data_IF_804957812261
#
_entry.id   IF_804957812261
#
_cell.length_a   1.000
_cell.length_b   1.000
_cell.length_c   1.000
_cell.angle_alpha   90.00
_cell.angle_beta   90.00
_cell.angle_gamma   90.00
#
_symmetry.space_group_name_H-M   'P 1'
#
loop_
_entity.id
_entity.type
_entity.pdbx_description
1 polymer ?
2 polymer ?
3 polymer ?
4 non-polymer ?
5 non-polymer ?
6 water ?
#
# COMPACT_ATOMS: atom_id res chain seq x y z
N UNK A 1 -14.01 1.75 -6.54
CA UNK A 1 -13.52 1.48 -7.87
C UNK A 1 -12.84 2.71 -8.47
N UNK A 2 -13.14 3.89 -7.95
CA UNK A 2 -12.59 5.07 -8.59
C UNK A 2 -12.45 6.32 -7.73
N UNK A 3 -12.99 7.41 -8.30
CA UNK A 3 -12.99 8.75 -7.72
C UNK A 3 -13.41 8.63 -6.28
N UNK A 4 -12.70 9.28 -5.36
CA UNK A 4 -13.03 9.16 -3.95
C UNK A 4 -13.20 7.71 -3.55
N UNK A 5 -12.58 6.86 -4.36
CA UNK A 5 -12.54 5.42 -4.23
C UNK A 5 -13.81 4.65 -4.59
N UNK A 6 -14.54 4.18 -3.58
CA UNK A 6 -15.72 3.37 -3.77
C UNK A 6 -17.06 4.05 -3.48
N UNK A 7 -17.76 3.49 -2.49
CA UNK A 7 -19.06 3.98 -2.05
C UNK A 7 -19.12 3.84 -0.57
N UNK A 8 -18.78 2.61 -0.19
CA UNK A 8 -18.65 2.20 1.19
C UNK A 8 -17.14 2.24 1.48
N UNK A 9 -16.38 2.67 0.47
CA UNK A 9 -14.94 2.70 0.61
C UNK A 9 -14.42 3.41 1.82
N UNK A 10 -13.28 2.92 2.26
CA UNK A 10 -12.56 3.55 3.35
C UNK A 10 -13.22 3.49 4.72
N UNK A 11 -14.39 2.80 4.84
CA UNK A 11 -15.07 2.65 6.14
C UNK A 11 -14.90 1.22 6.60
N UNK A 12 -14.07 0.99 7.63
CA UNK A 12 -13.81 -0.36 8.07
C UNK A 12 -14.92 -1.01 8.89
N UNK A 13 -15.26 -2.23 8.53
CA UNK A 13 -16.31 -2.93 9.24
C UNK A 13 -16.06 -3.03 10.72
N UNK A 14 -14.81 -3.27 11.11
CA UNK A 14 -14.56 -3.43 12.53
C UNK A 14 -14.28 -2.18 13.28
N UNK A 15 -14.17 -1.07 12.56
CA UNK A 15 -13.82 0.18 13.25
C UNK A 15 -14.87 1.27 12.95
N UNK A 16 -14.74 2.00 11.85
CA UNK A 16 -15.68 3.04 11.50
C UNK A 16 -17.13 2.60 11.55
N UNK A 17 -17.48 1.50 10.91
CA UNK A 17 -18.85 1.04 10.93
C UNK A 17 -19.40 0.78 12.33
N UNK A 18 -18.55 0.54 13.34
CA UNK A 18 -19.03 0.24 14.67
C UNK A 18 -18.67 1.37 15.61
N UNK A 19 -18.06 2.35 14.98
CA UNK A 19 -17.67 3.48 15.81
C UNK A 19 -16.57 3.09 16.79
N UNK A 20 -15.67 2.22 16.35
CA UNK A 20 -14.57 1.96 17.26
C UNK A 20 -13.34 2.53 16.57
N UNK A 21 -12.37 2.97 17.33
CA UNK A 21 -11.14 3.52 16.78
C UNK A 21 -9.98 2.57 16.95
N UNK A 22 -9.04 2.52 16.00
CA UNK A 22 -7.90 1.65 16.16
C UNK A 22 -6.93 2.32 17.11
N UNK A 23 -5.95 1.57 17.55
CA UNK A 23 -5.03 2.11 18.51
C UNK A 23 -4.17 3.29 18.17
N UNK A 24 -3.94 3.61 16.90
CA UNK A 24 -3.08 4.75 16.71
C UNK A 24 -3.69 5.74 15.76
N UNK A 25 -4.94 5.55 15.37
CA UNK A 25 -5.44 6.50 14.40
C UNK A 25 -5.41 7.96 14.88
N UNK A 26 -5.56 8.13 16.18
CA UNK A 26 -5.54 9.41 16.86
C UNK A 26 -4.30 10.18 16.38
N UNK A 27 -3.16 9.46 16.30
CA UNK A 27 -1.88 10.03 15.88
C UNK A 27 -2.05 10.74 14.54
N UNK A 28 -2.72 10.07 13.64
CA UNK A 28 -2.90 10.68 12.35
C UNK A 28 -3.72 11.93 12.49
N UNK A 29 -4.86 11.75 13.09
CA UNK A 29 -5.79 12.84 13.20
C UNK A 29 -5.15 14.01 13.89
N UNK A 30 -4.34 13.73 14.89
CA UNK A 30 -3.78 14.85 15.57
C UNK A 30 -2.75 15.57 14.74
N UNK A 31 -2.24 14.97 13.69
CA UNK A 31 -1.21 15.64 12.93
C UNK A 31 -1.85 16.50 11.88
N UNK A 32 -3.14 16.33 11.62
CA UNK A 32 -3.78 17.10 10.56
C UNK A 32 -4.20 18.36 11.27
N UNK A 33 -3.36 18.63 12.25
CA UNK A 33 -3.50 19.72 13.17
C UNK A 33 -4.82 19.57 13.93
N UNK A 34 -4.93 18.39 14.55
CA UNK A 34 -6.06 17.89 15.33
C UNK A 34 -7.31 17.71 14.49
N UNK A 35 -7.80 16.47 14.47
CA UNK A 35 -8.95 16.05 13.69
C UNK A 35 -10.31 16.68 13.98
N UNK A 36 -11.27 16.18 13.19
CA UNK A 36 -12.68 16.53 13.16
C UNK A 36 -13.27 16.92 14.52
N UNK B 1 8.17 -3.82 7.48
CA UNK B 1 8.12 -2.56 8.18
C UNK B 1 9.09 -2.58 9.36
N UNK B 2 9.88 -1.53 9.43
CA UNK B 2 10.87 -1.29 10.47
C UNK B 2 10.33 -0.32 11.48
N UNK B 3 10.34 -0.77 12.74
CA UNK B 3 9.86 0.01 13.88
C UNK B 3 8.35 0.21 13.85
N UNK B 4 7.58 -0.75 13.38
CA UNK B 4 6.15 -0.55 13.44
C UNK B 4 5.59 -1.39 14.58
N UNK B 5 4.33 -1.75 14.53
CA UNK B 5 3.72 -2.61 15.54
C UNK B 5 2.79 -3.56 14.85
N UNK B 6 2.30 -4.50 15.62
CA UNK B 6 1.37 -5.45 15.05
C UNK B 6 0.10 -4.72 14.74
N UNK B 7 -0.47 -4.95 13.58
CA UNK B 7 -1.71 -4.28 13.29
C UNK B 7 -2.77 -4.97 14.12
N UNK B 8 -3.94 -4.35 14.28
CA UNK B 8 -5.05 -4.97 14.96
C UNK B 8 -5.84 -5.73 13.90
N UNK B 9 -6.65 -6.68 14.34
CA UNK B 9 -7.40 -7.43 13.36
C UNK B 9 -8.38 -6.48 12.65
N UNK B 10 -8.49 -6.69 11.33
CA UNK B 10 -9.35 -5.88 10.50
C UNK B 10 -8.93 -4.41 10.43
N UNK B 11 -7.73 -4.05 10.81
CA UNK B 11 -7.32 -2.66 10.73
C UNK B 11 -7.04 -2.12 9.33
N UNK B 12 -6.65 -2.94 8.35
CA UNK B 12 -6.36 -2.53 6.98
C UNK B 12 -6.97 -3.58 6.09
N UNK B 13 -8.27 -3.61 6.10
CA UNK B 13 -8.95 -4.61 5.36
C UNK B 13 -8.74 -4.47 3.87
N UNK B 14 -8.03 -3.44 3.39
CA UNK B 14 -7.76 -3.37 1.96
C UNK B 14 -6.35 -3.90 1.68
N UNK B 15 -5.62 -4.27 2.72
CA UNK B 15 -4.26 -4.75 2.52
C UNK B 15 -4.27 -6.04 1.76
N UNK B 16 -3.50 -6.09 0.71
CA UNK B 16 -3.46 -7.28 -0.12
C UNK B 16 -2.08 -7.91 -0.13
N UNK B 17 -1.98 -9.23 -0.24
CA UNK B 17 -0.66 -9.83 -0.29
C UNK B 17 -0.39 -10.37 -1.67
N UNK B 18 0.66 -9.91 -2.33
CA UNK B 18 1.03 -10.39 -3.67
C UNK B 18 1.90 -11.62 -3.42
N UNK B 19 1.38 -12.75 -3.85
CA UNK B 19 2.01 -14.00 -3.50
C UNK B 19 2.47 -14.83 -4.67
N UNK B 20 3.74 -15.21 -4.51
CA UNK B 20 4.37 -16.02 -5.53
C UNK B 20 3.96 -17.49 -5.44
N UNK B 21 3.42 -17.96 -6.56
CA UNK B 21 2.97 -19.33 -6.64
C UNK B 21 4.12 -20.28 -6.48
N UNK B 22 5.17 -20.03 -7.25
CA UNK B 22 6.25 -20.96 -7.11
C UNK B 22 7.60 -20.46 -7.53
N UNK B 23 8.56 -20.42 -6.61
CA UNK B 23 8.45 -20.80 -5.22
C UNK B 23 7.36 -19.98 -4.54
N UNK B 24 6.84 -20.46 -3.43
CA UNK B 24 5.79 -19.75 -2.74
C UNK B 24 6.45 -18.69 -1.92
N UNK B 25 6.20 -17.43 -2.28
CA UNK B 25 6.80 -16.34 -1.52
C UNK B 25 6.04 -15.03 -1.63
N UNK B 26 6.27 -14.21 -0.63
CA UNK B 26 5.67 -12.90 -0.56
C UNK B 26 6.48 -12.06 -1.52
N UNK B 27 5.81 -11.46 -2.51
CA UNK B 27 6.43 -10.59 -3.49
C UNK B 27 6.40 -9.13 -3.04
N UNK B 28 5.23 -8.67 -2.56
CA UNK B 28 5.03 -7.27 -2.22
C UNK B 28 3.63 -7.15 -1.64
N UNK B 29 3.30 -5.93 -1.25
CA UNK B 29 1.98 -5.59 -0.74
C UNK B 29 1.20 -5.06 -1.95
N UNK B 30 -0.06 -4.76 -1.69
CA UNK B 30 -0.97 -4.24 -2.68
C UNK B 30 -2.20 -3.81 -1.93
N UNK B 31 -3.18 -3.23 -2.64
CA UNK B 31 -4.39 -2.74 -2.01
C UNK B 31 -5.62 -2.98 -2.89
N UNK B 32 -6.76 -3.28 -2.22
CA UNK B 32 -8.05 -3.58 -2.83
C UNK B 32 -8.77 -2.23 -2.92
N UNK B 33 -9.04 -1.83 -4.16
CA UNK B 33 -9.69 -0.57 -4.47
C UNK B 33 -11.15 -0.74 -4.87
N UNK B 34 -11.55 -1.96 -5.13
CA UNK B 34 -12.94 -2.28 -5.42
C UNK B 34 -13.05 -3.79 -5.35
N UNK B 35 -14.21 -4.33 -5.69
CA UNK B 35 -14.28 -5.77 -5.60
C UNK B 35 -13.48 -6.60 -6.59
N UNK B 36 -13.01 -5.99 -7.66
CA UNK B 36 -12.28 -6.72 -8.68
C UNK B 36 -10.87 -6.12 -8.97
N UNK B 37 -10.49 -5.05 -8.30
CA UNK B 37 -9.22 -4.39 -8.64
C UNK B 37 -8.24 -4.17 -7.52
N UNK B 38 -6.99 -4.48 -7.85
CA UNK B 38 -5.97 -4.32 -6.86
C UNK B 38 -4.95 -3.35 -7.39
N UNK B 39 -4.41 -2.52 -6.52
CA UNK B 39 -3.44 -1.50 -6.90
C UNK B 39 -2.11 -1.87 -6.24
N UNK B 40 -1.05 -1.74 -7.05
CA UNK B 40 0.28 -2.05 -6.55
C UNK B 40 1.30 -1.21 -7.32
N UNK B 41 2.57 -1.44 -7.02
CA UNK B 41 3.68 -0.73 -7.67
C UNK B 41 4.11 -1.53 -8.88
N UNK B 42 4.30 -0.84 -10.01
CA UNK B 42 4.76 -1.52 -11.22
C UNK B 42 6.00 -2.41 -11.00
N UNK B 43 6.95 -1.95 -10.20
CA UNK B 43 8.18 -2.65 -9.98
C UNK B 43 8.06 -3.97 -9.29
N UNK B 44 6.91 -4.15 -8.65
CA UNK B 44 6.67 -5.41 -8.01
C UNK B 44 6.49 -6.48 -9.08
N UNK B 45 6.06 -6.06 -10.27
CA UNK B 45 5.81 -6.98 -11.36
C UNK B 45 6.89 -6.99 -12.44
N UNK B 46 7.44 -5.81 -12.76
CA UNK B 46 8.40 -5.58 -13.83
C UNK B 46 9.56 -4.71 -13.44
N UNK B 47 10.70 -5.33 -13.63
CA UNK B 47 11.98 -4.74 -13.33
C UNK B 47 13.12 -5.45 -14.04
N UNK B 48 13.17 -5.16 -15.33
CA UNK B 48 14.15 -5.69 -16.27
C UNK B 48 15.60 -5.73 -15.79
N UNK B 49 16.09 -4.72 -15.11
CA UNK B 49 17.44 -4.81 -14.66
C UNK B 49 17.72 -6.01 -13.76
N UNK B 50 16.68 -6.64 -13.22
CA UNK B 50 16.92 -7.77 -12.33
C UNK B 50 16.22 -8.97 -12.87
N UNK B 51 15.91 -8.80 -14.14
CA UNK B 51 15.20 -9.85 -14.81
C UNK B 51 13.83 -10.14 -14.20
N UNK B 52 13.18 -9.15 -13.63
CA UNK B 52 11.87 -9.43 -13.06
C UNK B 52 10.77 -9.05 -14.01
N UNK B 53 9.98 -10.05 -14.39
CA UNK B 53 8.88 -9.78 -15.28
C UNK B 53 7.72 -10.72 -14.99
N UNK B 54 6.95 -10.46 -13.93
CA UNK B 54 5.81 -11.29 -13.55
C UNK B 54 4.59 -11.09 -14.41
N UNK B 55 4.01 -12.24 -14.52
CA UNK B 55 2.82 -12.46 -15.29
C UNK B 55 1.66 -12.93 -14.43
N UNK B 56 0.48 -12.73 -15.01
CA UNK B 56 -0.81 -13.03 -14.43
C UNK B 56 -0.74 -14.37 -13.77
N UNK B 57 -0.30 -15.30 -14.58
CA UNK B 57 -0.20 -16.68 -14.16
C UNK B 57 0.88 -16.97 -13.14
N UNK B 58 1.72 -16.00 -12.85
CA UNK B 58 2.77 -16.31 -11.91
C UNK B 58 2.38 -16.01 -10.51
N UNK B 59 1.27 -15.29 -10.38
CA UNK B 59 0.87 -14.80 -9.09
C UNK B 59 -0.51 -15.15 -8.59
N UNK B 60 -0.54 -14.95 -7.29
CA UNK B 60 -1.72 -15.08 -6.49
C UNK B 60 -1.90 -13.84 -5.60
N UNK B 61 -3.14 -13.43 -5.43
CA UNK B 61 -3.47 -12.31 -4.57
C UNK B 61 -4.19 -12.91 -3.35
N UNK B 62 -3.73 -12.60 -2.15
CA UNK B 62 -4.36 -13.08 -0.93
C UNK B 62 -4.86 -11.88 -0.17
N UNK B 63 -6.17 -11.89 0.10
CA UNK B 63 -6.85 -10.80 0.79
C UNK B 63 -7.50 -11.17 2.13
N UNK B 64 -7.54 -10.21 3.05
CA UNK B 64 -8.09 -10.40 4.37
C UNK B 64 -7.11 -11.05 5.33
N UNK B 65 -5.84 -11.05 4.98
CA UNK B 65 -4.86 -11.68 5.85
C UNK B 65 -4.44 -10.88 7.04
N UNK B 66 -3.91 -11.65 7.97
CA UNK B 66 -3.35 -11.05 9.15
C UNK B 66 -1.94 -11.64 9.35
N UNK B 67 -1.94 -12.93 9.55
CA UNK B 67 -0.71 -13.69 9.69
C UNK B 67 0.00 -13.71 8.33
N UNK B 68 1.33 -13.55 8.36
CA UNK B 68 2.11 -13.56 7.14
C UNK B 68 2.19 -14.93 6.43
N UNK B 69 2.51 -16.00 7.18
CA UNK B 69 2.68 -17.32 6.56
C UNK B 69 1.52 -18.30 6.65
N UNK B 70 0.64 -18.04 7.60
CA UNK B 70 -0.44 -18.99 7.73
C UNK B 70 -1.52 -18.88 6.67
N UNK B 71 -2.13 -20.02 6.35
CA UNK B 71 -3.22 -19.97 5.40
C UNK B 71 -4.46 -19.83 6.27
N UNK B 72 -4.92 -18.59 6.42
CA UNK B 72 -6.04 -18.25 7.29
C UNK B 72 -7.41 -18.73 6.82
N UNK B 73 -7.64 -20.00 7.12
CA UNK B 73 -8.84 -20.73 6.74
C UNK B 73 -10.07 -19.98 7.25
N UNK B 74 -11.01 -19.85 6.34
CA UNK B 74 -12.24 -19.16 6.58
C UNK B 74 -12.07 -17.67 6.77
N UNK B 75 -10.89 -17.12 6.58
CA UNK B 75 -10.73 -15.69 6.73
C UNK B 75 -10.24 -15.05 5.45
N UNK B 76 -9.09 -15.51 4.98
CA UNK B 76 -8.53 -14.94 3.78
C UNK B 76 -9.19 -15.50 2.55
N UNK B 77 -9.04 -14.77 1.48
CA UNK B 77 -9.50 -15.15 0.18
C UNK B 77 -8.30 -15.02 -0.75
N UNK B 78 -8.14 -16.04 -1.59
CA UNK B 78 -7.06 -16.08 -2.56
C UNK B 78 -7.63 -15.90 -3.94
N UNK B 79 -7.10 -15.02 -4.76
CA UNK B 79 -7.72 -14.90 -6.05
C UNK B 79 -6.65 -14.90 -7.07
N UNK B 80 -7.18 -15.07 -8.26
CA UNK B 80 -6.37 -15.08 -9.42
C UNK B 80 -6.60 -13.82 -10.19
N UNK B 81 -5.53 -13.56 -10.93
CA UNK B 81 -5.49 -12.38 -11.77
C UNK B 81 -6.00 -12.63 -13.15
N UNK B 82 -6.83 -11.71 -13.60
CA UNK B 82 -7.33 -11.75 -14.95
C UNK B 82 -6.34 -11.01 -15.83
N UNK B 83 -5.89 -9.83 -15.38
CA UNK B 83 -4.97 -9.02 -16.18
C UNK B 83 -4.24 -8.02 -15.34
N UNK B 84 -3.04 -7.73 -15.79
CA UNK B 84 -2.12 -6.77 -15.20
C UNK B 84 -1.96 -5.58 -16.12
N UNK B 85 -1.96 -4.39 -15.54
CA UNK B 85 -1.78 -3.21 -16.34
C UNK B 85 -0.74 -2.40 -15.64
N UNK B 86 0.30 -2.09 -16.37
CA UNK B 86 1.37 -1.27 -15.80
C UNK B 86 1.28 0.12 -16.43
N UNK B 87 1.66 1.18 -15.74
CA UNK B 87 1.60 2.46 -16.41
C UNK B 87 2.53 2.49 -17.63
N UNK B 88 1.98 2.82 -18.81
CA UNK B 88 2.73 2.91 -20.05
C UNK B 88 3.97 3.75 -19.90
N UNK B 89 4.02 4.72 -18.99
CA UNK B 89 5.22 5.49 -18.80
C UNK B 89 5.96 5.20 -17.50
N UNK B 90 5.76 4.03 -16.86
CA UNK B 90 6.51 3.71 -15.64
C UNK B 90 8.01 3.75 -16.02
N UNK B 91 8.83 4.47 -15.27
CA UNK B 91 10.24 4.60 -15.68
C UNK B 91 11.20 3.73 -14.90
N UNK B 92 11.32 2.46 -15.32
CA UNK B 92 12.21 1.58 -14.59
C UNK B 92 13.66 1.82 -14.92
N UNK B 93 13.95 2.47 -16.04
CA UNK B 93 15.33 2.74 -16.38
C UNK B 93 15.96 3.78 -15.50
N UNK B 94 15.20 4.77 -15.08
CA UNK B 94 15.87 5.78 -14.30
C UNK B 94 15.42 5.89 -12.88
N UNK B 95 14.22 6.33 -12.57
CA UNK B 95 13.96 6.48 -11.14
C UNK B 95 12.63 5.91 -10.62
N UNK B 96 12.05 4.94 -11.35
CA UNK B 96 10.79 4.33 -10.97
C UNK B 96 9.70 5.39 -10.94
N UNK B 97 9.75 6.30 -11.87
CA UNK B 97 8.71 7.30 -11.90
C UNK B 97 7.50 6.56 -12.44
N UNK B 98 6.35 6.92 -11.88
CA UNK B 98 5.10 6.30 -12.26
C UNK B 98 5.12 4.82 -11.91
N UNK B 99 5.53 4.52 -10.68
CA UNK B 99 5.61 3.14 -10.31
C UNK B 99 4.23 2.68 -9.83
N UNK B 100 3.36 2.28 -10.78
CA UNK B 100 2.03 1.90 -10.35
C UNK B 100 1.51 0.93 -11.34
N UNK B 101 0.56 0.12 -10.90
CA UNK B 101 -0.03 -0.85 -11.77
C UNK B 101 -1.27 -1.35 -11.07
N UNK B 102 -2.19 -1.73 -11.94
CA UNK B 102 -3.48 -2.30 -11.62
C UNK B 102 -3.54 -3.77 -12.01
N UNK B 103 -4.20 -4.54 -11.15
CA UNK B 103 -4.44 -5.95 -11.38
C UNK B 103 -5.93 -6.18 -11.23
N UNK B 104 -6.45 -6.78 -12.28
CA UNK B 104 -7.84 -7.10 -12.35
C UNK B 104 -8.06 -8.55 -11.93
N UNK B 105 -8.92 -8.70 -10.94
CA UNK B 105 -9.11 -10.03 -10.42
C UNK B 105 -9.92 -10.91 -11.32
N UNK B 106 -9.60 -12.19 -11.31
CA UNK B 106 -10.43 -13.05 -12.13
C UNK B 106 -11.91 -12.96 -11.77
N UNK B 107 -12.20 -12.88 -10.45
CA UNK B 107 -13.57 -12.72 -9.97
C UNK B 107 -13.60 -11.79 -8.78
N UNK B 108 -14.74 -11.12 -8.68
CA UNK B 108 -14.95 -10.18 -7.61
C UNK B 108 -14.81 -10.94 -6.32
N UNK B 109 -14.29 -10.24 -5.34
CA UNK B 109 -14.09 -10.85 -4.06
C UNK B 109 -15.24 -10.35 -3.22
N UNK B 110 -15.65 -11.11 -2.22
CA UNK B 110 -16.72 -10.60 -1.40
C UNK B 110 -16.12 -9.92 -0.19
N UNK B 111 -16.70 -8.78 0.17
CA UNK B 111 -16.31 -8.03 1.35
C UNK B 111 -16.74 -8.82 2.57
N UNK B 112 -16.09 -8.57 3.69
CA UNK B 112 -16.39 -9.25 4.92
C UNK B 112 -15.79 -8.31 5.94
N UNK B 113 -15.80 -8.72 7.20
CA UNK B 113 -15.21 -7.89 8.22
C UNK B 113 -13.73 -7.63 7.95
N UNK B 114 -13.07 -8.55 7.22
CA UNK B 114 -11.62 -8.49 7.02
C UNK B 114 -11.13 -8.04 5.65
N UNK B 115 -12.08 -7.86 4.77
CA UNK B 115 -11.87 -7.46 3.40
C UNK B 115 -12.80 -6.33 3.01
N UNK B 116 -12.23 -5.18 2.72
CA UNK B 116 -13.00 -4.02 2.35
C UNK B 116 -12.09 -3.05 1.61
N UNK B 117 -12.52 -2.43 0.52
CA UNK B 117 -11.69 -1.55 -0.26
C UNK B 117 -11.41 -0.20 0.35
N UNK B 118 -10.32 0.40 -0.09
CA UNK B 118 -9.95 1.72 0.38
C UNK B 118 -10.43 2.75 -0.65
N UNK B 119 -10.58 4.05 -0.33
CA UNK B 119 -10.97 4.98 -1.34
C UNK B 119 -9.76 5.61 -2.02
N UNK B 120 -9.97 6.03 -3.26
CA UNK B 120 -8.91 6.71 -3.97
C UNK B 120 -9.21 8.18 -3.76
N UNK B 121 -8.19 8.98 -3.53
CA UNK B 121 -8.45 10.37 -3.28
C UNK B 121 -8.96 11.14 -4.50
N UNK B 122 -9.65 12.22 -4.19
CA UNK B 122 -10.15 13.18 -5.14
C UNK B 122 -9.20 14.37 -4.98
N UNK B 123 -9.31 15.29 -5.93
CA UNK B 123 -8.46 16.48 -5.95
C UNK B 123 -8.46 17.22 -4.65
N UNK B 124 -9.64 17.33 -4.12
CA UNK B 124 -9.70 18.07 -2.90
C UNK B 124 -9.18 17.33 -1.70
N UNK B 125 -9.36 16.02 -1.70
CA UNK B 125 -8.85 15.30 -0.54
C UNK B 125 -7.32 15.41 -0.51
N UNK B 126 -6.76 15.22 -1.72
CA UNK B 126 -5.34 15.32 -1.97
C UNK B 126 -4.84 16.67 -1.55
N UNK B 127 -5.53 17.67 -2.06
CA UNK B 127 -5.12 18.99 -1.70
C UNK B 127 -5.06 19.18 -0.19
N UNK B 128 -6.09 18.75 0.54
CA UNK B 128 -6.04 18.93 1.98
C UNK B 128 -5.14 18.04 2.80
N UNK B 129 -4.92 16.81 2.38
CA UNK B 129 -4.14 16.00 3.31
C UNK B 129 -2.67 15.84 3.02
N UNK B 130 -2.40 15.98 1.72
CA UNK B 130 -1.04 15.82 1.26
C UNK B 130 -0.20 17.02 1.60
N UNK B 131 0.09 17.17 2.90
CA UNK B 131 0.89 18.26 3.45
C UNK B 131 2.01 17.84 4.40
N UNK B 132 3.16 18.53 4.26
CA UNK B 132 4.32 18.22 5.09
C UNK B 132 3.89 18.25 6.53
N UNK B 133 4.24 17.18 7.27
CA UNK B 133 3.90 17.06 8.66
C UNK B 133 2.65 16.18 8.89
N UNK B 134 1.80 16.11 7.90
CA UNK B 134 0.64 15.27 8.13
C UNK B 134 1.08 13.83 8.08
N UNK B 135 0.52 13.00 8.95
CA UNK B 135 0.94 11.61 8.93
C UNK B 135 0.01 10.71 8.18
N UNK B 136 0.59 9.68 7.61
CA UNK B 136 -0.09 8.64 6.86
C UNK B 136 0.32 7.33 7.52
N UNK B 137 -0.21 6.22 7.00
CA UNK B 137 0.09 4.97 7.62
C UNK B 137 0.47 4.00 6.55
N UNK B 138 1.47 3.19 6.89
CA UNK B 138 1.93 2.19 5.94
C UNK B 138 1.80 0.81 6.55
N UNK B 139 1.41 -0.16 5.76
CA UNK B 139 1.31 -1.44 6.42
C UNK B 139 1.95 -2.48 5.55
N UNK B 140 2.35 -3.60 6.16
CA UNK B 140 2.93 -4.63 5.31
C UNK B 140 3.60 -5.76 6.11
N UNK B 141 3.94 -6.82 5.43
CA UNK B 141 4.58 -7.97 6.05
C UNK B 141 6.08 -8.03 5.75
N UNK B 142 6.64 -6.94 5.26
CA UNK B 142 8.04 -6.88 4.92
C UNK B 142 8.94 -6.97 6.14
N UNK B 143 10.23 -7.03 5.83
CA UNK B 143 11.24 -7.16 6.84
C UNK B 143 11.10 -6.10 7.87
N UNK B 144 11.63 -6.51 9.01
CA UNK B 144 11.63 -5.71 10.20
C UNK B 144 12.91 -4.90 10.36
N UNK B 145 13.89 -5.24 9.54
CA UNK B 145 15.22 -4.63 9.58
C UNK B 145 15.88 -4.73 8.23
N UNK B 146 16.80 -3.78 7.96
CA UNK B 146 17.55 -3.74 6.71
C UNK B 146 18.25 -5.07 6.37
N UNK B 147 18.97 -5.67 7.32
CA UNK B 147 19.67 -6.97 7.24
C UNK B 147 19.59 -7.66 8.61
N UNK B 148 19.25 -8.92 8.86
CA UNK B 148 18.84 -9.16 10.22
C UNK B 148 18.86 -10.43 11.06
N UNK B 155 14.55 -9.46 11.72
CA UNK B 155 14.21 -10.56 10.82
C UNK B 155 12.86 -10.35 10.11
N UNK B 156 11.94 -11.28 10.23
CA UNK B 156 10.61 -11.10 9.59
C UNK B 156 9.37 -11.13 10.50
N UNK B 157 8.26 -10.41 10.24
CA UNK B 157 7.15 -10.45 11.21
C UNK B 157 6.24 -11.66 11.13
N UNK B 158 5.47 -11.89 12.19
CA UNK B 158 4.51 -13.02 12.13
C UNK B 158 3.14 -12.54 11.62
N UNK B 159 2.88 -11.30 11.99
CA UNK B 159 1.61 -10.67 11.65
C UNK B 159 1.79 -9.32 10.95
N UNK B 160 0.73 -8.89 10.27
CA UNK B 160 0.82 -7.64 9.58
C UNK B 160 1.32 -6.55 10.51
N UNK B 161 2.23 -5.67 10.02
CA UNK B 161 2.79 -4.58 10.84
C UNK B 161 2.27 -3.23 10.37
N UNK B 162 2.39 -2.24 11.22
CA UNK B 162 1.93 -0.93 10.84
C UNK B 162 2.82 0.17 11.39
N UNK B 163 2.87 1.30 10.70
CA UNK B 163 3.62 2.42 11.20
C UNK B 163 3.03 3.67 10.58
N UNK B 164 2.96 4.74 11.38
CA UNK B 164 2.48 6.02 10.92
C UNK B 164 3.67 6.92 10.66
N UNK B 165 3.68 7.63 9.56
CA UNK B 165 4.82 8.45 9.25
C UNK B 165 4.35 9.74 8.68
N UNK B 166 5.13 10.75 8.94
CA UNK B 166 4.84 12.09 8.42
C UNK B 166 5.32 12.33 6.98
N UNK B 167 4.50 13.04 6.23
CA UNK B 167 4.89 13.43 4.90
C UNK B 167 5.99 14.48 5.07
N UNK B 168 6.97 14.48 4.18
CA UNK B 168 8.10 15.39 4.26
C UNK B 168 8.13 16.42 3.12
N UNK B 169 8.67 17.61 3.38
CA UNK B 169 8.77 18.62 2.35
C UNK B 169 9.62 18.16 1.18
N UNK B 170 9.16 18.48 -0.03
CA UNK B 170 9.83 18.15 -1.24
C UNK B 170 11.34 18.40 -1.28
N UNK B 171 11.79 19.54 -0.79
CA UNK B 171 13.20 19.88 -0.82
C UNK B 171 14.01 18.95 0.06
N UNK B 172 13.50 18.69 1.27
CA UNK B 172 14.23 17.76 2.10
C UNK B 172 14.29 16.42 1.39
N UNK B 173 13.19 16.06 0.69
CA UNK B 173 13.17 14.80 -0.02
C UNK B 173 14.29 14.70 -1.04
N UNK B 174 14.32 15.73 -1.88
CA UNK B 174 15.28 15.88 -2.96
C UNK B 174 16.72 15.88 -2.46
N UNK B 175 16.92 16.62 -1.37
CA UNK B 175 18.25 16.74 -0.79
C UNK B 175 18.78 15.54 -0.08
N UNK B 176 17.99 14.48 -0.09
CA UNK B 176 18.35 13.29 0.64
C UNK B 176 18.85 12.23 -0.29
N UNK B 177 18.78 12.53 -1.57
CA UNK B 177 19.25 11.46 -2.42
C UNK B 177 19.84 12.05 -3.67
N UNK B 178 20.40 11.20 -4.50
CA UNK B 178 20.95 11.65 -5.76
C UNK B 178 20.05 11.28 -6.88
N UNK B 179 18.98 10.56 -6.53
CA UNK B 179 18.01 10.17 -7.55
C UNK B 179 17.13 11.38 -7.92
N UNK B 180 16.79 11.54 -9.20
CA UNK B 180 15.91 12.63 -9.64
C UNK B 180 14.44 12.28 -9.27
N UNK B 181 13.90 13.05 -8.35
CA UNK B 181 12.55 12.98 -7.81
C UNK B 181 11.59 13.66 -8.78
N UNK B 182 10.36 13.17 -8.94
CA UNK B 182 9.38 13.77 -9.84
C UNK B 182 8.16 14.12 -9.02
N UNK B 183 7.26 14.80 -9.70
CA UNK B 183 6.00 15.21 -9.14
C UNK B 183 5.17 13.98 -8.92
N UNK B 184 5.53 12.82 -9.48
CA UNK B 184 4.71 11.63 -9.25
C UNK B 184 5.11 10.84 -8.02
N UNK B 185 5.90 11.47 -7.16
CA UNK B 185 6.35 10.84 -5.95
C UNK B 185 6.31 11.80 -4.80
N UNK B 186 6.26 11.26 -3.59
CA UNK B 186 6.34 12.03 -2.40
C UNK B 186 7.17 11.16 -1.47
N UNK B 187 7.75 11.77 -0.45
CA UNK B 187 8.57 11.02 0.47
C UNK B 187 8.02 11.26 1.84
N UNK B 188 8.29 10.29 2.67
CA UNK B 188 7.80 10.44 4.03
C UNK B 188 8.73 9.73 5.02
N UNK B 189 8.62 10.15 6.27
CA UNK B 189 9.40 9.54 7.31
C UNK B 189 9.84 10.64 8.24
N UNK B 190 10.39 10.20 9.36
CA UNK B 190 10.87 11.15 10.32
C UNK B 190 12.29 11.57 9.93
N UNK B 191 12.64 12.74 10.45
CA UNK B 191 13.97 13.32 10.32
C UNK B 191 14.82 12.82 11.50
N UNK B 192 16.11 12.59 11.25
CA UNK B 192 17.02 12.07 12.27
C UNK B 192 16.87 12.70 13.65
N UNK B 193 16.50 13.97 13.57
CA UNK B 193 16.26 14.91 14.64
C UNK B 193 15.07 14.54 15.47
N UNK B 194 14.05 14.09 14.75
CA UNK B 194 12.77 13.75 15.30
C UNK B 194 12.73 12.72 16.40
N UNK B 195 13.72 11.84 16.44
CA UNK B 195 13.68 10.83 17.49
C UNK B 195 12.37 10.04 17.46
N UNK B 196 12.14 9.41 16.33
CA UNK B 196 10.99 8.58 16.02
C UNK B 196 11.42 7.95 14.74
N UNK B 197 11.26 6.65 14.59
CA UNK B 197 11.74 6.00 13.40
C UNK B 197 10.59 5.31 12.72
N UNK B 198 10.92 4.50 11.73
CA UNK B 198 9.94 3.72 11.02
C UNK B 198 10.11 3.88 9.54
N UNK B 199 9.84 2.78 8.86
CA UNK B 199 9.94 2.82 7.43
C UNK B 199 9.40 1.51 6.88
N UNK B 200 9.15 1.52 5.59
CA UNK B 200 8.77 0.36 4.86
C UNK B 200 10.11 -0.32 4.60
N UNK B 201 10.06 -1.59 4.30
CA UNK B 201 11.27 -2.33 4.04
C UNK B 201 10.98 -3.40 3.02
N UNK B 202 11.99 -4.20 2.79
CA UNK B 202 11.81 -5.24 1.81
C UNK B 202 10.57 -6.06 2.08
N UNK B 203 9.76 -6.32 1.05
CA UNK B 203 8.56 -7.09 1.29
C UNK B 203 7.35 -6.18 1.39
N UNK B 204 7.52 -4.91 1.74
CA UNK B 204 6.43 -3.97 1.87
C UNK B 204 6.05 -3.19 0.62
N UNK B 205 6.91 -3.17 -0.37
CA UNK B 205 6.63 -2.41 -1.57
C UNK B 205 5.34 -2.81 -2.19
N UNK B 206 4.74 -1.83 -2.86
CA UNK B 206 3.48 -2.04 -3.54
C UNK B 206 2.35 -1.86 -2.56
N UNK B 207 2.68 -1.80 -1.26
CA UNK B 207 1.64 -1.59 -0.26
C UNK B 207 1.17 -0.11 -0.22
N UNK B 208 0.09 0.10 0.53
CA UNK B 208 -0.51 1.44 0.60
C UNK B 208 -0.02 2.34 1.70
N UNK B 209 -0.05 3.61 1.34
CA UNK B 209 0.26 4.62 2.33
C UNK B 209 -1.13 5.25 2.43
N UNK B 210 -1.74 5.18 3.58
CA UNK B 210 -3.09 5.72 3.60
C UNK B 210 -3.25 6.80 4.61
N UNK B 211 -4.31 7.60 4.39
CA UNK B 211 -4.68 8.65 5.34
C UNK B 211 -6.18 8.63 5.63
N UNK B 212 -6.57 9.05 6.84
CA UNK B 212 -7.98 9.10 7.21
C UNK B 212 -8.47 10.54 7.12
N UNK B 213 -9.50 10.80 6.30
CA UNK B 213 -10.03 12.16 6.16
C UNK B 213 -10.74 12.60 7.43
N UNK B 214 -10.37 13.80 7.89
CA UNK B 214 -11.01 14.31 9.08
C UNK B 214 -12.37 14.88 8.70
N UNK B 215 -12.65 15.04 7.40
CA UNK B 215 -13.91 15.58 6.95
C UNK B 215 -14.93 14.51 6.81
N UNK B 216 -14.57 13.35 6.29
CA UNK B 216 -15.61 12.35 6.17
C UNK B 216 -15.34 11.00 6.83
N UNK B 217 -14.30 10.91 7.62
CA UNK B 217 -13.95 9.67 8.31
C UNK B 217 -13.51 8.47 7.52
N UNK B 218 -13.31 8.67 6.22
CA UNK B 218 -12.89 7.57 5.41
C UNK B 218 -11.40 7.49 5.21
N UNK B 219 -10.95 6.27 4.92
CA UNK B 219 -9.56 6.07 4.63
C UNK B 219 -9.30 6.22 3.13
N UNK B 220 -8.26 7.00 2.83
CA UNK B 220 -7.86 7.21 1.44
C UNK B 220 -6.43 6.76 1.18
N UNK B 221 -6.20 6.12 0.05
CA UNK B 221 -4.82 5.73 -0.21
C UNK B 221 -4.12 6.85 -0.97
N UNK B 222 -3.22 7.53 -0.31
CA UNK B 222 -2.55 8.58 -1.05
C UNK B 222 -1.29 8.15 -1.76
N UNK B 223 -0.64 7.09 -1.27
CA UNK B 223 0.61 6.63 -1.84
C UNK B 223 0.74 5.11 -1.92
N UNK B 224 1.76 4.70 -2.71
CA UNK B 224 2.12 3.29 -2.84
C UNK B 224 3.56 3.20 -2.44
N UNK B 225 3.93 2.25 -1.60
CA UNK B 225 5.31 2.05 -1.17
C UNK B 225 6.14 1.78 -2.43
N UNK B 226 7.06 2.71 -2.75
CA UNK B 226 7.78 2.56 -4.00
C UNK B 226 9.27 2.31 -3.87
N UNK B 227 10.00 3.24 -3.26
CA UNK B 227 11.41 2.98 -3.13
C UNK B 227 12.02 3.75 -1.99
N UNK B 228 13.23 3.30 -1.66
CA UNK B 228 13.98 3.93 -0.60
C UNK B 228 15.35 3.31 -0.55
N UNK B 229 16.30 4.04 -0.01
CA UNK B 229 17.70 3.61 0.09
C UNK B 229 17.93 3.06 1.48
N UNK B 230 17.91 1.72 1.56
CA UNK B 230 18.01 1.00 2.83
C UNK B 230 16.64 1.03 3.52
N UNK B 231 16.60 0.80 4.82
CA UNK B 231 15.32 0.87 5.52
C UNK B 231 15.52 1.57 6.82
N UNK B 232 14.74 2.60 7.02
CA UNK B 232 14.87 3.29 8.28
C UNK B 232 16.26 3.87 8.47
N UNK B 233 16.95 4.25 7.41
CA UNK B 233 18.26 4.83 7.65
C UNK B 233 18.11 6.30 8.00
N UNK B 234 19.02 6.83 8.84
CA UNK B 234 18.97 8.24 9.20
C UNK B 234 19.26 9.16 8.02
N UNK B 235 18.47 10.21 7.89
CA UNK B 235 18.60 11.14 6.80
C UNK B 235 18.07 10.60 5.47
N UNK B 236 17.42 9.45 5.50
CA UNK B 236 16.89 8.92 4.26
C UNK B 236 15.36 8.83 4.46
N UNK B 237 14.60 8.84 3.38
CA UNK B 237 13.17 8.79 3.44
C UNK B 237 12.65 7.75 2.50
N UNK B 238 11.36 7.50 2.67
CA UNK B 238 10.72 6.55 1.82
C UNK B 238 10.06 7.36 0.73
N UNK B 239 10.08 6.78 -0.46
CA UNK B 239 9.43 7.44 -1.55
C UNK B 239 8.21 6.63 -1.89
N UNK B 240 7.13 7.35 -2.22
CA UNK B 240 5.89 6.70 -2.58
C UNK B 240 5.31 7.24 -3.86
N UNK B 241 4.63 6.40 -4.64
CA UNK B 241 3.92 6.87 -5.81
C UNK B 241 2.73 7.73 -5.42
N UNK B 242 2.57 8.86 -6.10
CA UNK B 242 1.52 9.86 -5.82
C UNK B 242 0.27 9.44 -6.51
N UNK B 243 -0.56 8.78 -5.74
CA UNK B 243 -1.71 8.16 -6.37
C UNK B 243 -2.58 9.18 -7.08
N UNK B 244 -2.82 10.27 -6.39
CA UNK B 244 -3.70 11.22 -7.01
C UNK B 244 -3.22 11.67 -8.38
N UNK B 245 -1.95 12.04 -8.48
CA UNK B 245 -1.43 12.49 -9.75
C UNK B 245 -1.62 11.46 -10.80
N UNK B 246 -1.74 10.21 -10.41
CA UNK B 246 -1.90 9.22 -11.44
C UNK B 246 -3.33 8.71 -11.52
N UNK B 247 -4.25 9.41 -10.89
CA UNK B 247 -5.61 8.93 -10.90
C UNK B 247 -6.31 8.78 -12.25
N UNK B 248 -6.01 9.73 -13.14
CA UNK B 248 -6.65 9.69 -14.43
C UNK B 248 -6.26 8.41 -15.12
N UNK B 249 -5.03 8.04 -15.01
CA UNK B 249 -4.71 6.81 -15.66
C UNK B 249 -5.50 5.65 -15.02
N UNK B 250 -5.68 5.71 -13.71
CA UNK B 250 -6.40 4.68 -13.00
C UNK B 250 -7.84 4.57 -13.48
N UNK B 251 -8.56 5.69 -13.53
CA UNK B 251 -9.94 5.76 -14.01
C UNK B 251 -10.00 5.22 -15.42
N UNK B 252 -9.08 5.74 -16.21
CA UNK B 252 -9.01 5.34 -17.59
C UNK B 252 -9.01 3.85 -17.68
N UNK B 253 -8.07 3.24 -16.99
CA UNK B 253 -8.05 1.80 -17.11
C UNK B 253 -9.27 1.08 -16.57
N UNK B 254 -9.78 1.54 -15.46
CA UNK B 254 -10.92 0.82 -14.94
C UNK B 254 -12.12 0.99 -15.85
N UNK B 255 -12.25 2.16 -16.46
CA UNK B 255 -13.39 2.34 -17.34
C UNK B 255 -13.29 1.68 -18.68
N UNK B 256 -12.08 1.69 -19.24
CA UNK B 256 -11.86 1.09 -20.53
C UNK B 256 -11.78 -0.42 -20.43
N UNK B 257 -11.67 -0.93 -19.22
CA UNK B 257 -11.54 -2.36 -19.12
C UNK B 257 -12.34 -3.11 -18.05
N UNK B 258 -13.32 -2.51 -17.38
CA UNK B 258 -14.00 -3.36 -16.42
C UNK B 258 -14.53 -2.69 -15.17
N UNK B 259 -13.76 -2.75 -14.10
CA UNK B 259 -14.14 -2.20 -12.81
C UNK B 259 -14.92 -3.28 -12.12
N UNK C 1 8.76 -21.11 4.47
CA UNK C 1 8.09 -20.76 5.72
C UNK C 1 6.59 -20.57 5.56
N UNK C 2 6.14 -20.57 4.32
CA UNK C 2 4.75 -20.38 4.08
C UNK C 2 3.96 -21.65 4.27
N UNK C 3 2.85 -21.53 4.98
CA UNK C 3 2.01 -22.68 5.12
C UNK C 3 1.36 -22.90 3.76
N UNK C 4 1.16 -24.18 3.48
CA UNK C 4 0.57 -24.66 2.26
C UNK C 4 -0.82 -24.07 2.07
N UNK C 5 -1.11 -23.65 0.83
CA UNK C 5 -2.41 -23.13 0.51
C UNK C 5 -3.20 -24.21 -0.20
N UNK C 6 -4.51 -24.08 -0.29
CA UNK C 6 -5.23 -25.10 -0.98
C UNK C 6 -4.93 -25.16 -2.49
N UNK C 7 -4.81 -26.38 -3.00
CA UNK C 7 -4.52 -26.69 -4.39
C UNK C 7 -5.52 -26.13 -5.38
N UNK C 8 -6.74 -25.87 -4.91
CA UNK C 8 -7.70 -25.21 -5.76
C UNK C 8 -7.16 -23.85 -6.23
N UNK C 9 -6.28 -23.23 -5.44
CA UNK C 9 -5.72 -21.93 -5.78
C UNK C 9 -4.46 -22.04 -6.62
N UNK C 10 -4.06 -23.27 -6.85
CA UNK C 10 -2.87 -23.37 -7.64
C UNK C 10 -3.12 -23.71 -9.10
X LIG D 1 7.59 -8.89 -20.05
X LIG D 1 8.39 -8.16 -21.13
X LIG D 1 7.47 -7.88 -22.31
X LIG D 1 6.89 -9.17 -22.82
X LIG D 1 6.17 -9.92 -21.67
X LIG D 1 5.70 -11.29 -22.17
X LIG D 1 10.14 -6.52 -21.13
X LIG D 1 10.98 -7.72 -21.51
X LIG D 1 8.89 -6.84 -20.71
X LIG D 1 8.21 -7.53 -23.49
X LIG D 1 5.93 -8.81 -23.87
X LIG D 1 7.12 -10.14 -20.59
X LIG D 1 4.95 -11.94 -21.18
X LIG D 1 10.56 -5.38 -20.96
X LIG E 1 12.68 -3.91 -8.33
X LIG E 1 13.97 -3.21 -7.98
X LIG E 1 14.03 -1.67 -7.74
X LIG E 1 15.16 -1.21 -6.80
X LIG E 1 16.24 -0.25 -7.31
X LIG E 1 17.06 0.49 -6.35
X LIG E 1 17.38 1.80 -6.74
X LIG E 1 16.40 2.65 -6.50
X LIG E 1 15.82 2.71 -5.44
X LIG E 1 16.07 3.40 -7.53
X LIG E 1 16.65 3.15 -8.83
X LIG E 1 15.03 4.42 -7.51
X LIG E 1 17.48 0.14 -5.12
X LIG E 1 18.23 0.97 -4.55
X LIG E 1 17.14 -1.10 -4.70
X LIG F 1 12.84 1.50 2.63
X LIG F 1 12.79 0.64 1.44
X LIG F 1 11.39 0.34 0.98
X LIG F 1 11.34 -0.23 -0.42
X LIG F 1 11.14 -1.74 -0.50
X LIG F 1 11.24 -2.19 -1.87
X LIG F 1 12.52 -2.49 -2.39
X LIG F 1 12.90 -3.76 -2.46
X LIG F 1 12.40 -4.61 -1.73
X LIG F 1 13.87 -4.04 -3.30
X LIG F 1 14.40 -2.98 -4.12
X LIG F 1 14.43 -5.37 -3.32
X LIG F 1 10.14 -2.50 -2.54
X LIG F 1 10.21 -3.08 -3.60
#
# INVERSE_FOLDING_TARGET
TFGSGEADCGLRPLFEKKSLEDKTERELLESYIDGR
IVEGSDAEIGMSPWQVMLFRKSPQELLCGASLISDRWVLTAAHCLLYPPWDKNFTENDLLVRIGKHSRTRYERNIEKISMLEKIYIHPRYNWRENLDRDIALMKLKKPVAFSDYIHPVCLPDRETAASLLQAGYKGRVTGWGNLKETWTANVGKGQPSVLQVVNLPIVERPVCKDSTRIRITDNMFCAGYKPDEGKRGDACEGDSGGPFVMKSPFNNRWYQMGIVSWGEGCDRDGKYGFYTHVFRLKKWIQKVIDQFGE
DFEEIPEEYL
NAG C1 C2 C3 C4 C5 C6 C7 C8 N2 O3 O4 O5 O6 O7
IN2 N1 C2 C3 C4 C5 N6 N7 C8 O8 N9 C10 C11 C12 O1 O2
IN2 N1 C2 C3 C4 C5 N6 N7 C8 O8 N9 C10 C11 C12 O1
#
